data_IF_041690250620
#
_entry.id   IF_041690250620
#
_cell.length_a   1.000
_cell.length_b   1.000
_cell.length_c   1.000
_cell.angle_alpha   90.00
_cell.angle_beta   90.00
_cell.angle_gamma   90.00
#
_symmetry.space_group_name_H-M   'P 1'
#
loop_
_entity.id
_entity.type
_entity.pdbx_description
1 polymer ?
#
# COMPACT_ATOMS: atom_id res chain seq x y z
N UNK A 1 6.75 24.02 -32.25
CA UNK A 1 7.55 23.70 -32.45
C UNK A 1 8.01 22.53 -31.51
N UNK A 2 7.76 21.17 -31.87
CA UNK A 2 7.70 19.72 -31.16
C UNK A 2 8.98 19.34 -31.23
N UNK A 3 9.73 19.30 -30.31
CA UNK A 3 11.26 18.45 -29.61
C UNK A 3 10.71 17.24 -30.03
N UNK A 4 11.00 16.36 -31.28
CA UNK A 4 10.85 14.88 -31.28
C UNK A 4 12.47 14.45 -30.90
N UNK A 5 12.39 13.78 -29.69
CA UNK A 5 13.11 13.40 -28.97
C UNK A 5 13.34 12.19 -29.43
N UNK A 6 14.34 11.96 -30.27
CA UNK A 6 14.39 11.17 -30.73
C UNK A 6 15.31 10.20 -30.03
N UNK A 7 14.30 8.52 -29.66
CA UNK A 7 14.84 8.02 -28.08
C UNK A 7 16.32 6.83 -28.99
N UNK A 8 17.31 6.98 -28.23
CA UNK A 8 18.33 6.65 -28.77
C UNK A 8 18.18 4.98 -28.91
N UNK A 9 18.65 4.41 -29.76
CA UNK A 9 18.83 2.84 -29.95
C UNK A 9 18.84 1.96 -28.72
N UNK A 10 20.05 2.61 -28.01
CA UNK A 10 19.84 1.26 -26.71
C UNK A 10 18.95 1.64 -25.87
N UNK A 11 18.12 2.86 -25.72
CA UNK A 11 16.93 3.24 -24.83
C UNK A 11 15.87 2.41 -25.35
N UNK A 12 15.60 2.19 -27.07
CA UNK A 12 14.64 1.73 -27.75
C UNK A 12 14.81 0.00 -27.17
N UNK A 13 16.22 -0.53 -27.51
CA UNK A 13 16.14 -2.30 -27.49
C UNK A 13 16.00 -2.33 -26.17
N UNK A 14 16.21 -1.57 -24.71
CA UNK A 14 15.73 -1.61 -23.91
C UNK A 14 14.32 -1.68 -23.05
N UNK A 15 13.85 -0.84 -24.37
CA UNK A 15 11.72 -1.07 -23.92
C UNK A 15 11.66 -2.54 -24.48
N UNK A 16 11.93 -2.61 -25.74
CA UNK A 16 11.47 -3.64 -26.59
C UNK A 16 12.06 -5.03 -25.26
N UNK A 17 13.38 -5.18 -25.02
CA UNK A 17 13.36 -5.92 -23.92
C UNK A 17 12.56 -6.18 -22.53
N UNK A 18 12.34 -4.83 -22.13
CA UNK A 18 11.20 -5.03 -21.17
C UNK A 18 9.61 -5.44 -21.37
N UNK A 19 9.38 -5.01 -22.69
CA UNK A 19 8.25 -5.23 -23.35
C UNK A 19 7.97 -7.29 -23.52
N UNK A 20 9.06 -7.23 -23.87
CA UNK A 20 9.40 -9.40 -24.38
C UNK A 20 8.98 -10.18 -22.57
N UNK A 21 9.19 -9.34 -21.50
CA UNK A 21 9.55 -9.69 -20.46
C UNK A 21 8.18 -9.33 -19.98
N UNK A 22 7.31 -8.63 -20.32
CA UNK A 22 5.41 -8.26 -19.87
C UNK A 22 6.15 -7.55 -19.08
N UNK A 23 7.07 -6.34 -18.30
CA UNK A 23 7.11 -5.97 -17.49
C UNK A 23 6.05 -4.58 -17.77
N UNK A 24 5.67 -4.17 -16.46
CA UNK A 24 4.13 -3.17 -16.35
C UNK A 24 4.96 -1.97 -16.97
N UNK A 25 4.31 -0.82 -17.59
CA UNK A 25 4.42 0.30 -17.71
C UNK A 25 5.16 0.98 -16.35
N UNK A 26 4.52 1.17 -15.24
CA UNK A 26 5.73 1.71 -14.15
C UNK A 26 6.85 1.30 -14.26
N UNK A 27 7.22 -0.06 -14.18
CA UNK A 27 8.63 -0.89 -13.32
C UNK A 27 9.45 -0.25 -15.20
N UNK A 28 9.22 -0.33 -16.51
CA UNK A 28 9.49 0.49 -17.32
C UNK A 28 9.97 2.05 -17.22
N UNK A 29 9.16 2.58 -17.30
CA UNK A 29 9.60 4.34 -16.64
C UNK A 29 10.56 3.79 -15.71
N UNK A 30 10.28 3.17 -14.42
CA UNK A 30 11.50 3.50 -13.56
C UNK A 30 12.62 2.70 -13.90
N UNK A 31 12.76 1.62 -14.87
CA UNK A 31 14.35 1.26 -15.11
C UNK A 31 14.74 2.38 -16.13
N UNK A 32 13.92 3.08 -16.97
CA UNK A 32 14.61 4.12 -18.16
C UNK A 32 14.80 5.21 -17.44
N UNK A 33 14.21 5.33 -16.15
CA UNK A 33 14.38 6.10 -15.13
C UNK A 33 16.00 6.26 -14.56
N UNK A 34 16.33 5.08 -14.00
CA UNK A 34 17.56 4.59 -13.64
C UNK A 34 18.63 4.84 -14.24
N UNK A 35 18.34 4.41 -15.77
CA UNK A 35 19.40 4.66 -16.61
C UNK A 35 19.95 5.80 -17.49
N UNK A 36 18.71 6.62 -17.60
CA UNK A 36 19.22 8.20 -17.58
C UNK A 36 19.93 8.79 -16.38
N UNK A 37 19.56 8.24 -15.65
CA UNK A 37 20.04 8.93 -13.80
C UNK A 37 22.02 8.25 -13.77
N UNK A 38 22.33 6.81 -14.63
CA UNK A 38 23.24 6.57 -14.71
C UNK A 38 24.11 7.10 -15.75
N UNK A 39 23.17 7.92 -17.10
CA UNK A 39 24.23 8.36 -18.49
C UNK A 39 24.63 9.39 -18.10
N UNK A 40 23.62 10.20 -17.22
CA UNK A 40 24.15 11.97 -16.72
C UNK A 40 24.87 11.80 -15.71
N UNK A 41 25.27 10.58 -14.57
CA UNK A 41 26.48 10.63 -14.20
C UNK A 41 28.21 10.53 -14.93
N UNK A 42 27.48 9.54 -15.61
CA UNK A 42 28.74 9.05 -16.78
C UNK A 42 28.99 10.25 -17.69
N UNK A 43 28.29 11.13 -18.30
CA UNK A 43 28.52 12.15 -19.01
C UNK A 43 28.41 11.50 -20.81
N UNK A 44 28.55 10.35 -20.57
CA UNK A 44 28.75 9.26 -21.96
C UNK A 44 27.72 8.04 -21.71
N UNK A 45 27.21 7.52 -22.98
CA UNK A 45 26.35 6.39 -23.11
C UNK A 45 27.05 5.15 -22.15
N UNK A 46 25.84 4.89 -21.47
CA UNK A 46 26.27 3.35 -20.41
C UNK A 46 26.85 2.31 -20.71
N UNK A 47 26.63 2.13 -22.79
CA UNK A 47 27.22 1.00 -23.15
C UNK A 47 28.47 0.62 -22.60
N UNK A 48 29.37 1.67 -22.81
CA UNK A 48 30.35 2.32 -22.24
C UNK A 48 31.25 1.93 -21.25
N UNK A 49 30.61 2.04 -20.16
CA UNK A 49 30.23 1.84 -18.92
C UNK A 49 31.41 0.57 -18.76
N UNK A 50 32.45 1.26 -17.87
CA UNK A 50 33.30 0.20 -16.65
C UNK A 50 33.02 -0.10 -15.17
N UNK A 51 33.77 -1.47 -14.61
CA UNK A 51 33.59 -1.79 -13.40
C UNK A 51 33.75 -0.49 -12.37
N UNK A 52 34.75 -0.18 -12.78
CA UNK A 52 34.92 1.63 -11.78
C UNK A 52 33.75 2.32 -12.00
N UNK A 53 33.37 2.71 -13.19
CA UNK A 53 32.01 3.57 -13.16
C UNK A 53 30.82 3.03 -12.57
N UNK A 54 30.20 1.88 -12.52
CA UNK A 54 29.45 1.02 -11.51
C UNK A 54 29.63 1.59 -10.13
N UNK A 55 30.58 1.50 -9.77
CA UNK A 55 31.74 1.53 -8.70
C UNK A 55 31.12 3.18 -7.94
N UNK A 56 31.77 3.53 -8.80
CA UNK A 56 31.69 5.19 -8.23
C UNK A 56 29.81 5.94 -8.33
N UNK A 57 29.53 5.37 -9.47
CA UNK A 57 27.76 5.90 -9.88
C UNK A 57 26.97 5.21 -8.29
N UNK A 58 27.32 3.95 -7.70
CA UNK A 58 27.04 3.58 -6.05
C UNK A 58 27.71 4.50 -4.96
N UNK A 59 29.06 4.79 -4.92
CA UNK A 59 29.38 5.53 -4.26
C UNK A 59 28.45 7.03 -4.11
N UNK A 60 28.74 7.74 -5.34
CA UNK A 60 27.69 8.91 -5.81
C UNK A 60 26.46 8.84 -5.20
N UNK A 61 25.29 7.75 -5.31
CA UNK A 61 24.07 7.50 -4.97
C UNK A 61 23.90 7.58 -3.13
N UNK A 62 25.04 7.42 -2.58
CA UNK A 62 25.46 7.92 -1.40
C UNK A 62 25.52 8.90 -0.90
N UNK A 63 26.46 9.44 -1.49
CA UNK A 63 26.82 10.81 -1.09
C UNK A 63 26.04 12.00 -1.31
N UNK A 64 24.47 11.25 -2.31
CA UNK A 64 23.07 11.87 -2.95
C UNK A 64 22.17 12.03 -1.51
N UNK A 65 22.68 11.07 -0.12
CA UNK A 65 22.14 11.20 0.57
C UNK A 65 20.52 10.38 0.47
N UNK A 66 20.48 9.45 -0.83
CA UNK A 66 19.17 8.73 -0.94
C UNK A 66 18.93 7.98 -0.30
N UNK A 67 18.05 7.26 0.63
CA UNK A 67 17.54 6.35 0.83
C UNK A 67 17.93 4.98 0.00
N UNK A 68 18.16 4.17 1.45
CA UNK A 68 18.62 2.64 0.82
C UNK A 68 17.68 2.08 -0.14
N UNK A 69 16.49 2.15 -0.24
CA UNK A 69 15.36 2.03 -1.16
C UNK A 69 15.27 2.45 -2.24
N UNK A 70 15.73 4.11 -2.38
CA UNK A 70 15.65 4.56 -3.58
C UNK A 70 17.07 4.09 -4.74
N UNK A 71 18.27 4.02 -3.85
CA UNK A 71 19.06 3.57 -3.77
C UNK A 71 19.09 2.07 -4.95
N UNK A 72 18.25 0.98 -4.37
CA UNK A 72 18.23 -0.33 -4.51
C UNK A 72 17.44 -0.27 -5.57
N UNK A 73 16.41 0.60 -6.04
CA UNK A 73 15.48 1.03 -7.12
C UNK A 73 16.55 1.32 -8.23
N UNK A 74 17.40 2.83 -8.22
CA UNK A 74 17.91 2.99 -9.19
C UNK A 74 19.26 1.16 -10.18
N UNK A 75 19.56 1.18 -9.08
CA UNK A 75 20.87 0.16 -9.39
C UNK A 75 19.88 -1.20 -9.81
N UNK A 76 18.53 -1.24 -9.93
CA UNK A 76 17.66 -2.46 -10.19
C UNK A 76 16.98 -2.35 -11.49
N UNK A 77 17.26 -0.98 -11.91
CA UNK A 77 17.10 -0.66 -13.35
C UNK A 77 18.77 -0.53 -14.10
N UNK A 78 19.77 -0.33 -13.49
CA UNK A 78 20.98 -0.69 -13.93
C UNK A 78 21.58 -1.55 -14.13
N UNK A 79 20.89 -2.18 -13.23
CA UNK A 79 21.32 -3.98 -13.37
C UNK A 79 20.59 -4.75 -14.79
N UNK A 80 19.04 -3.98 -14.41
CA UNK A 80 18.22 -4.92 -15.78
C UNK A 80 18.98 -4.36 -16.87
N UNK A 81 19.77 -3.43 -17.33
CA UNK A 81 20.64 -2.86 -18.15
C UNK A 81 21.59 -3.45 -18.71
N UNK A 82 22.54 -4.15 -17.79
CA UNK A 82 23.83 -4.73 -18.35
C UNK A 82 23.17 -5.77 -18.30
N UNK A 83 22.86 -6.74 -17.30
CA UNK A 83 22.14 -8.62 -17.61
C UNK A 83 21.64 -8.37 -18.89
N UNK A 84 20.29 -7.47 -19.11
CA UNK A 84 19.20 -7.97 -20.10
C UNK A 84 19.69 -7.55 -21.36
N UNK A 85 19.66 -5.93 -21.48
CA UNK A 85 20.08 -5.35 -22.92
C UNK A 85 21.65 -5.66 -23.36
N UNK A 86 22.43 -5.26 -22.67
CA UNK A 86 23.79 -5.12 -22.81
C UNK A 86 24.70 -6.53 -22.86
N UNK A 87 24.14 -7.55 -22.38
CA UNK A 87 24.46 -9.08 -21.57
C UNK A 87 25.95 -8.59 -21.18
N UNK A 88 26.29 -7.71 -20.29
CA UNK A 88 27.42 -7.49 -19.91
C UNK A 88 27.12 -7.79 -18.61
N UNK A 89 27.32 -9.63 -17.97
CA UNK A 89 27.00 -9.78 -17.08
C UNK A 89 28.33 -10.02 -16.19
N UNK A 90 29.42 -9.27 -16.26
CA UNK A 90 30.49 -8.46 -15.56
C UNK A 90 30.03 -7.22 -14.90
N UNK A 91 29.56 -6.29 -15.58
CA UNK A 91 28.86 -5.30 -15.03
C UNK A 91 27.79 -5.17 -13.76
N UNK A 92 26.89 -5.82 -14.94
CA UNK A 92 25.64 -6.60 -13.73
C UNK A 92 26.09 -7.45 -12.23
N UNK A 93 27.36 -7.97 -12.29
CA UNK A 93 27.99 -8.57 -10.80
C UNK A 93 28.36 -8.17 -10.15
N UNK A 94 28.73 -6.57 -10.45
CA UNK A 94 28.99 -5.40 -9.64
C UNK A 94 27.97 -4.72 -9.25
N UNK A 95 26.74 -4.69 -9.36
CA UNK A 95 25.90 -4.38 -8.92
C UNK A 95 25.12 -5.12 -7.39
N UNK A 96 25.67 -4.54 -6.46
CA UNK A 96 24.69 -4.89 -5.58
C UNK A 96 23.69 -4.04 -4.51
N UNK A 97 23.00 -4.96 -3.84
CA UNK A 97 21.73 -4.22 -3.35
C UNK A 97 21.93 -4.07 -1.29
N UNK A 98 21.85 -3.59 -1.10
CA UNK A 98 21.36 -3.23 0.51
C UNK A 98 20.54 -3.30 1.31
N UNK A 99 20.26 -4.38 2.22
CA UNK A 99 19.40 -4.81 3.20
C UNK A 99 18.69 -3.58 3.56
N UNK A 100 17.44 -3.64 3.24
CA UNK A 100 16.95 -2.11 3.95
C UNK A 100 16.22 -2.52 5.32
N UNK A 101 16.12 -1.48 6.19
CA UNK A 101 16.03 -2.05 7.26
C UNK A 101 14.36 -2.21 7.78
N UNK A 102 14.25 -2.81 8.48
CA UNK A 102 12.25 -2.97 8.62
C UNK A 102 11.96 -1.86 9.12
N UNK A 103 11.26 -0.61 8.68
CA UNK A 103 10.39 -0.10 9.33
C UNK A 103 9.08 -0.41 9.93
N UNK A 104 8.64 0.20 11.28
CA UNK A 104 7.51 -0.59 11.42
C UNK A 104 6.23 0.52 11.02
N UNK A 105 5.36 -0.02 10.16
CA UNK A 105 4.30 0.72 9.86
C UNK A 105 3.91 1.97 11.13
N UNK A 106 3.17 3.13 10.60
CA UNK A 106 2.62 3.83 11.08
C UNK A 106 1.22 4.07 10.95
N UNK A 107 0.92 3.41 12.71
CA UNK A 107 -0.78 3.12 12.83
C UNK A 107 -0.94 4.22 13.50
N UNK A 108 -2.25 4.55 12.70
CA UNK A 108 -3.17 5.62 13.51
C UNK A 108 -3.75 4.88 15.04
N UNK A 109 -4.30 5.46 15.81
CA UNK A 109 -4.95 4.80 16.99
C UNK A 109 -6.18 5.01 16.49
N UNK A 110 -7.61 4.60 17.21
CA UNK A 110 -9.00 4.67 16.63
C UNK A 110 -9.19 5.58 16.62
N UNK A 111 -9.19 6.63 17.85
CA UNK A 111 -9.37 8.09 18.06
C UNK A 111 -8.63 9.44 17.09
N UNK A 112 -7.66 8.67 16.57
CA UNK A 112 -6.82 9.50 15.01
C UNK A 112 -7.80 9.19 14.46
N UNK A 113 -8.10 7.94 13.93
CA UNK A 113 -8.86 7.02 12.48
C UNK A 113 -10.00 8.39 12.77
N UNK A 114 -10.87 8.63 14.33
CA UNK A 114 -12.07 9.44 14.18
C UNK A 114 -11.81 10.51 13.85
N UNK A 115 -10.87 11.12 14.35
CA UNK A 115 -10.75 12.90 13.80
C UNK A 115 -10.71 13.33 12.75
N UNK A 116 -10.00 12.31 12.11
CA UNK A 116 -9.26 12.13 10.75
C UNK A 116 -11.04 11.99 10.29
N UNK A 117 -11.45 11.35 10.12
CA UNK A 117 -12.91 11.37 9.33
C UNK A 117 -14.08 12.00 9.59
N UNK A 118 -13.87 12.55 10.73
CA UNK A 118 -14.80 13.80 11.43
C UNK A 118 -14.31 15.20 10.50
N UNK A 119 -12.85 15.02 10.25
CA UNK A 119 -12.79 16.46 9.56
C UNK A 119 -12.56 16.32 8.32
N UNK A 120 -13.03 15.71 7.47
CA UNK A 120 -12.72 14.89 5.92
C UNK A 120 -13.52 16.38 5.23
N UNK A 121 -13.87 17.06 5.51
CA UNK A 121 -14.88 18.77 4.85
C UNK A 121 -15.38 18.92 3.80
N UNK A 122 -16.06 17.15 3.23
CA UNK A 122 -16.55 17.36 1.94
C UNK A 122 -17.06 15.55 1.98
N UNK A 123 -17.96 15.29 1.77
CA UNK A 123 -18.40 13.59 1.72
C UNK A 123 -17.52 13.13 0.82
N UNK A 124 -17.12 13.74 -0.52
CA UNK A 124 -16.78 12.98 -1.18
C UNK A 124 -14.84 12.40 -0.29
N UNK A 125 -14.40 13.38 -0.21
CA UNK A 125 -12.94 12.99 0.91
C UNK A 125 -13.56 12.21 1.95
N UNK A 126 -14.65 11.89 2.64
CA UNK A 126 -14.98 11.39 3.95
C UNK A 126 -15.47 10.03 3.36
N UNK A 127 -15.81 10.15 2.06
CA UNK A 127 -16.13 8.54 1.75
C UNK A 127 -14.45 8.01 1.09
N UNK A 128 -13.95 8.68 0.01
CA UNK A 128 -12.39 7.86 0.29
C UNK A 128 -11.61 7.66 1.24
N UNK A 129 -11.66 8.29 2.21
CA UNK A 129 -11.24 8.04 3.28
C UNK A 129 -11.47 6.89 4.77
N UNK A 130 -13.10 7.00 4.44
CA UNK A 130 -13.75 5.44 4.79
C UNK A 130 -13.43 4.14 4.12
N UNK A 131 -13.60 4.11 2.89
CA UNK A 131 -12.93 2.99 1.89
C UNK A 131 -11.49 2.54 2.33
N UNK A 132 -10.49 3.63 2.67
CA UNK A 132 -9.08 3.40 3.02
C UNK A 132 -9.22 2.95 4.30
N UNK A 133 -9.63 3.11 5.40
CA UNK A 133 -9.94 2.72 6.39
C UNK A 133 -10.98 1.47 7.15
N UNK A 134 -12.25 2.05 6.68
CA UNK A 134 -13.20 0.74 6.85
C UNK A 134 -12.95 -0.55 5.76
N UNK A 135 -12.07 -0.38 4.78
CA UNK A 135 -12.35 -1.74 3.87
C UNK A 135 -10.64 -2.09 3.35
N UNK A 136 -9.69 -1.12 3.82
CA UNK A 136 -8.38 -1.29 3.80
C UNK A 136 -7.89 -1.58 2.29
N UNK A 137 -8.27 -0.56 1.17
CA UNK A 137 -8.42 -0.27 -0.20
C UNK A 137 -6.89 0.72 0.19
N UNK A 138 -6.48 0.27 -1.31
CA UNK A 138 -5.17 1.00 -1.20
C UNK A 138 -5.36 2.12 -2.13
N UNK A 139 -4.74 3.65 -2.20
CA UNK A 139 -5.10 4.59 -2.72
C UNK A 139 -5.38 4.60 -4.43
N UNK A 140 -4.37 3.68 -5.21
CA UNK A 140 -4.72 3.28 -6.42
C UNK A 140 -5.76 2.37 -7.00
N UNK A 141 -6.79 1.58 -5.91
CA UNK A 141 -7.47 0.59 -6.04
C UNK A 141 -9.12 1.99 -5.57
N UNK A 142 -8.91 2.54 -4.44
CA UNK A 142 -9.92 3.98 -4.87
C UNK A 142 -10.33 4.82 -5.47
N UNK A 143 -9.53 5.27 -6.26
CA UNK A 143 -9.07 5.98 -7.08
C UNK A 143 -9.81 5.18 -8.29
N UNK A 144 -9.75 4.36 -8.49
CA UNK A 144 -9.93 3.46 -10.00
C UNK A 144 -11.30 2.76 -9.73
N UNK A 145 -11.69 2.93 -8.51
CA UNK A 145 -13.52 2.22 -8.67
C UNK A 145 -14.28 2.65 -9.10
N UNK A 146 -15.13 1.89 -9.70
CA UNK A 146 -16.21 2.14 -10.98
C UNK A 146 -17.37 1.70 -9.62
N UNK A 147 -18.42 1.82 -10.91
CA UNK A 147 -20.04 1.55 -9.73
C UNK A 147 -20.09 0.19 -9.82
N UNK A 148 -19.61 -0.47 -11.23
CA UNK A 148 -19.80 -1.76 -11.49
C UNK A 148 -18.92 -2.38 -10.07
N UNK A 149 -18.01 -1.69 -9.64
CA UNK A 149 -17.12 -3.02 -8.76
C UNK A 149 -17.60 -3.07 -7.44
N UNK A 150 -19.01 -2.30 -7.25
CA UNK A 150 -19.36 -2.22 -5.61
C UNK A 150 -21.19 -2.94 -5.96
N UNK A 151 -20.68 -4.14 -5.15
CA UNK A 151 -21.77 -5.55 -5.13
C UNK A 151 -22.34 -5.10 -4.04
N UNK A 152 -23.35 -4.80 -4.37
CA UNK A 152 -24.52 -4.09 -2.88
C UNK A 152 -24.77 -5.27 -2.00
N UNK A 153 -25.74 -6.51 -3.08
CA UNK A 153 -26.19 -7.17 -2.42
C UNK A 153 -25.25 -8.36 -1.78
N UNK A 154 -23.91 -8.02 -2.32
CA UNK A 154 -23.13 -9.21 -1.24
C UNK A 154 -21.93 -8.80 -0.67
N UNK A 155 -22.39 -7.08 -0.54
CA UNK A 155 -20.63 -6.20 0.30
C UNK A 155 -19.46 -6.56 -0.19
N UNK A 156 -19.21 -7.00 -1.82
CA UNK A 156 -17.92 -7.20 -2.31
C UNK A 156 -17.70 -6.32 -3.31
N UNK A 157 -16.51 -5.91 -3.61
CA UNK A 157 -16.02 -5.63 -4.72
C UNK A 157 -14.68 -5.83 -5.52
N UNK A 158 -15.15 -5.52 -6.84
CA UNK A 158 -14.72 -6.80 -7.92
C UNK A 158 -13.09 -6.16 -7.87
N UNK A 159 -12.28 -6.66 -7.75
CA UNK A 159 -10.78 -7.33 -9.06
C UNK A 159 -9.97 -7.74 -7.59
N UNK A 160 -9.51 -9.08 -8.35
CA UNK A 160 -8.70 -9.88 -7.74
C UNK A 160 -8.63 -10.33 -6.22
N UNK A 161 -9.99 -9.59 -5.66
CA UNK A 161 -9.91 -10.05 -4.09
C UNK A 161 -11.66 -9.40 -4.02
N UNK A 162 -12.11 -10.17 -3.06
CA UNK A 162 -13.06 -9.87 -2.57
C UNK A 162 -12.67 -8.61 -0.96
N UNK A 163 -13.23 -7.44 -1.20
CA UNK A 163 -13.20 -6.57 0.13
C UNK A 163 -14.31 -6.51 1.14
N UNK A 164 -14.46 -6.66 2.32
CA UNK A 164 -15.44 -6.88 3.56
C UNK A 164 -16.01 -4.92 2.96
N UNK A 165 -17.65 -4.50 2.83
CA UNK A 165 -17.67 -3.41 2.87
C UNK A 165 -19.49 -3.31 3.72
N UNK A 166 -18.51 -2.59 5.14
CA UNK A 166 -19.20 -2.53 5.95
C UNK A 166 -20.70 -1.42 5.70
N UNK A 167 -21.99 -1.73 5.96
CA UNK A 167 -23.39 -1.09 5.94
C UNK A 167 -22.78 0.29 6.08
N UNK A 168 -22.15 1.08 6.97
CA UNK A 168 -21.86 2.56 7.01
C UNK A 168 -21.64 3.01 6.10
N UNK A 169 -20.04 2.67 4.66
CA UNK A 169 -19.25 2.65 3.99
C UNK A 169 -20.18 2.46 2.54
N UNK A 170 -20.94 1.66 2.50
CA UNK A 170 -22.30 1.56 1.74
C UNK A 170 -23.13 2.53 1.31
N UNK A 171 -23.39 2.99 3.08
CA UNK A 171 -24.57 4.05 2.67
C UNK A 171 -23.96 5.64 2.41
N UNK A 172 -22.28 5.85 2.65
CA UNK A 172 -21.57 6.78 2.34
C UNK A 172 -21.90 6.86 1.07
N UNK A 173 -21.14 5.56 0.39
CA UNK A 173 -21.12 5.23 -1.52
C UNK A 173 -22.46 5.74 -1.68
N UNK A 174 -23.82 5.29 -1.17
CA UNK A 174 -24.66 5.64 -2.16
C UNK A 174 -25.23 7.26 -1.80
N UNK A 175 -24.78 8.01 -0.68
CA UNK A 175 -25.09 9.49 -0.41
C UNK A 175 -24.15 10.00 -1.83
N UNK A 176 -22.46 9.31 -1.77
CA UNK A 176 -22.03 9.56 -2.44
C UNK A 176 -22.36 10.04 -4.11
N UNK A 177 -22.66 8.83 -4.40
CA UNK A 177 -23.23 8.60 -5.95
C UNK A 177 -24.41 9.37 -6.46
N UNK A 178 -25.03 9.63 -5.32
CA UNK A 178 -26.50 10.95 -5.74
C UNK A 178 -25.99 12.08 -5.85
N UNK A 179 -24.99 12.34 -5.11
CA UNK A 179 -23.60 14.37 -4.87
C UNK A 179 -22.62 14.36 -6.23
N UNK A 180 -22.29 13.19 -6.94
CA UNK A 180 -21.01 13.17 -7.09
C UNK A 180 -21.50 14.32 -8.42
N UNK A 181 -20.24 14.78 -9.09
CA UNK A 181 -20.45 15.68 -10.62
C UNK A 181 -20.79 14.16 -11.70
N UNK A 182 -22.04 14.63 -12.45
CA UNK A 182 -22.26 13.42 -13.68
C UNK A 182 -21.97 14.37 -14.62
N UNK A 183 -21.07 15.27 -14.87
CA UNK A 183 -20.81 15.92 -16.75
C UNK A 183 -19.95 15.02 -17.23
N UNK A 184 -19.69 14.25 -16.74
CA UNK A 184 -18.76 13.30 -18.19
C UNK A 184 -19.49 11.72 -18.33
N UNK A 185 -20.64 11.39 -17.63
CA UNK A 185 -20.96 10.26 -17.33
C UNK A 185 -22.19 10.12 -18.95
N UNK A 186 -22.63 11.05 -19.67
CA UNK A 186 -22.83 10.71 -20.87
C UNK A 186 -22.28 9.92 -21.51
N UNK A 187 -23.15 8.86 -22.34
CA UNK A 187 -22.56 8.16 -22.78
C UNK A 187 -21.54 6.18 -22.43
N UNK A 188 -21.37 6.76 -21.45
CA UNK A 188 -21.06 5.41 -20.24
C UNK A 188 -21.86 4.79 -19.29
N UNK A 189 -22.06 3.66 -19.58
CA UNK A 189 -22.83 2.76 -18.67
C UNK A 189 -22.41 3.19 -17.48
N UNK A 190 -23.78 2.95 -16.84
CA UNK A 190 -23.83 3.20 -15.24
C UNK A 190 -22.21 2.11 -14.80
N UNK A 191 -22.66 0.95 -14.66
CA UNK A 191 -21.25 0.41 -14.28
C UNK A 191 -19.67 0.71 -14.13
N UNK A 192 -19.98 1.17 -15.84
CA UNK A 192 -18.56 1.74 -15.81
C UNK A 192 -18.22 3.11 -15.32
N UNK A 193 -19.04 3.87 -15.00
CA UNK A 193 -18.62 5.05 -14.11
C UNK A 193 -17.99 5.55 -13.24
N UNK A 194 -17.06 6.09 -13.32
CA UNK A 194 -15.85 6.54 -12.03
C UNK A 194 -16.69 7.03 -11.10
N UNK A 195 -16.59 6.26 -10.18
CA UNK A 195 -17.07 7.04 -8.26
C UNK A 195 -16.43 8.25 -8.38
N UNK A 196 -15.01 8.06 -8.56
CA UNK A 196 -14.30 9.64 -8.32
C UNK A 196 -13.85 9.86 -9.67
N UNK A 197 -14.62 10.71 -10.21
CA UNK A 197 -14.35 11.04 -11.87
C UNK A 197 -13.13 12.27 -11.37
N UNK A 198 -12.24 12.53 -12.22
CA UNK A 198 -11.44 13.47 -12.72
C UNK A 198 -11.49 14.80 -13.14
N UNK A 199 -10.34 15.29 -13.55
CA UNK A 199 -10.88 16.87 -13.83
C UNK A 199 -11.15 16.95 -15.30
N UNK A 200 -10.85 15.57 -16.05
CA UNK A 200 -10.73 15.30 -17.35
C UNK A 200 -11.55 14.33 -17.60
N UNK A 201 -12.12 14.22 -18.66
CA UNK A 201 -13.42 13.69 -19.27
C UNK A 201 -12.86 11.99 -19.68
N UNK A 202 -13.24 11.01 -19.26
CA UNK A 202 -13.13 9.89 -19.09
C UNK A 202 -11.96 8.89 -17.94
N UNK A 203 -11.13 10.35 -17.17
CA UNK A 203 -10.37 9.80 -16.39
C UNK A 203 -10.94 10.18 -14.88
N UNK A 204 -10.30 9.25 -13.84
CA UNK A 204 -10.85 9.32 -12.59
C UNK A 204 -9.92 10.11 -12.32
N UNK A 205 -10.16 10.44 -10.60
CA UNK A 205 -9.15 11.17 -9.66
C UNK A 205 -7.84 10.38 -9.65
N UNK A 206 -6.51 11.04 -8.92
CA UNK A 206 -5.31 10.67 -9.52
C UNK A 206 -4.79 10.60 -8.03
N UNK A 207 -3.74 9.91 -7.37
CA UNK A 207 -3.55 9.45 -6.31
C UNK A 207 -2.81 10.40 -5.96
N UNK A 208 -2.03 11.10 -5.97
CA UNK A 208 -1.78 11.92 -6.02
C UNK A 208 -2.59 13.28 -4.98
N UNK A 209 -3.26 13.53 -6.14
CA UNK A 209 -5.26 14.29 -5.97
C UNK A 209 -5.95 14.07 -4.28
N UNK A 210 -5.76 12.46 -4.22
CA UNK A 210 -6.17 11.93 -3.24
C UNK A 210 -5.23 12.40 -1.83
N UNK A 211 -4.09 11.75 -2.47
CA UNK A 211 -2.62 11.99 -0.84
C UNK A 211 -2.60 13.44 -0.48
N UNK A 212 -3.13 14.20 -1.24
CA UNK A 212 -3.06 16.08 -0.98
C UNK A 212 -4.33 15.91 -0.08
N UNK A 213 -5.63 15.41 -0.75
CA UNK A 213 -6.40 15.74 -0.07
C UNK A 213 -6.70 15.06 1.80
N UNK A 214 -6.01 13.82 1.43
CA UNK A 214 -5.37 12.92 2.84
C UNK A 214 -4.44 13.88 4.00
N UNK A 215 -3.54 14.52 3.13
CA UNK A 215 -2.88 15.43 4.20
C UNK A 215 -3.16 16.68 4.97
N UNK A 216 -4.29 17.16 3.78
CA UNK A 216 -4.58 18.67 4.22
C UNK A 216 -6.24 17.92 5.19
N UNK A 217 -6.57 16.72 5.26
CA UNK A 217 -7.53 16.21 5.94
C UNK A 217 -6.69 15.89 7.38
N UNK A 218 -5.60 15.36 7.38
CA UNK A 218 -4.89 14.86 8.61
C UNK A 218 -3.98 15.98 9.18
N UNK A 219 -3.46 17.43 8.89
CA UNK A 219 -3.17 18.76 9.30
C UNK A 219 -4.52 19.31 10.26
N UNK A 220 -5.58 19.41 9.29
CA UNK A 220 -6.86 19.43 10.10
C UNK A 220 -7.24 18.88 10.99
N UNK A 221 -7.19 17.22 11.19
CA UNK A 221 -7.63 16.96 12.48
C UNK A 221 -6.39 16.74 13.35
N UNK A 222 -5.40 18.05 13.28
CA UNK A 222 -4.23 17.78 14.27
C UNK A 222 -3.66 16.45 14.91
N UNK A 223 -2.96 15.98 13.48
CA UNK A 223 -2.42 14.71 13.56
C UNK A 223 -0.76 14.91 12.98
N UNK A 224 0.19 14.84 14.10
CA UNK A 224 1.08 15.07 13.87
C UNK A 224 2.72 14.28 13.53
N UNK A 225 1.78 12.85 13.59
CA UNK A 225 2.66 11.63 12.96
C UNK A 225 2.84 11.92 11.41
N UNK A 226 3.90 11.31 11.00
CA UNK A 226 4.19 11.41 9.38
C UNK A 226 3.17 10.24 8.81
N UNK A 227 1.86 10.20 8.96
CA UNK A 227 1.32 9.46 8.33
C UNK A 227 0.41 9.43 6.40
N UNK A 228 0.66 7.98 6.51
CA UNK A 228 -0.13 8.55 4.84
C UNK A 228 -1.37 8.01 4.53
N UNK A 229 -1.62 7.76 3.01
CA UNK A 229 -3.29 6.95 2.67
C UNK A 229 -2.87 5.45 2.87
N UNK A 230 -1.48 5.33 3.52
CA UNK A 230 -1.05 3.56 3.20
C UNK A 230 -0.87 2.86 4.55
N UNK A 231 -1.12 4.59 5.70
CA UNK A 231 -1.21 4.28 7.40
C UNK A 231 -2.59 3.91 7.37
N UNK A 232 -4.20 4.77 6.68
CA UNK A 232 -5.14 4.24 7.23
C UNK A 232 -5.25 2.54 6.65
N UNK A 233 -4.45 2.01 5.53
CA UNK A 233 -4.91 0.57 5.44
C UNK A 233 -3.73 -0.07 6.55
N UNK A 234 -3.06 0.23 6.81
CA UNK A 234 -2.03 -0.42 7.85
C UNK A 234 -2.68 0.12 9.48
N UNK A 235 -3.56 1.00 9.88
CA UNK A 235 -4.37 1.08 11.01
C UNK A 235 -5.72 -0.19 10.48
N UNK A 236 -6.70 -0.40 9.66
CA UNK A 236 -7.27 -1.04 9.70
C UNK A 236 -6.84 -2.84 9.73
N UNK A 237 -5.38 -2.75 9.34
CA UNK A 237 -4.99 -4.35 9.44
C UNK A 237 -4.74 -4.43 11.02
N UNK A 238 -4.47 -3.64 11.46
CA UNK A 238 -3.34 -3.77 13.00
C UNK A 238 -4.99 -4.00 14.08
N UNK A 239 -5.80 -3.03 13.15
CA UNK A 239 -7.11 -3.11 14.25
C UNK A 239 -7.65 -4.27 14.67
N UNK A 240 -8.26 -4.29 13.44
CA UNK A 240 -8.72 -5.79 12.85
C UNK A 240 -7.89 -7.45 13.89
N UNK A 241 -6.65 -7.23 13.48
CA UNK A 241 -6.05 -7.82 14.76
C UNK A 241 -6.17 -7.83 15.88
N UNK A 242 -5.79 -6.57 16.59
CA UNK A 242 -6.29 -6.06 17.72
C UNK A 242 -7.56 -6.95 18.35
N UNK A 243 -8.34 -6.37 17.44
CA UNK A 243 -9.78 -6.77 17.36
C UNK A 243 -10.63 -8.44 17.32
N UNK A 244 -9.26 -9.47 17.61
CA UNK A 244 -9.03 -10.81 17.11
C UNK A 244 -9.40 -10.94 15.77
N UNK A 245 -9.36 -10.65 14.53
CA UNK A 245 -9.57 -11.30 13.45
C UNK A 245 -8.38 -11.96 12.96
N UNK A 246 -8.56 -13.45 12.61
CA UNK A 246 -7.27 -14.23 12.45
C UNK A 246 -6.43 -13.28 11.17
N UNK A 247 -4.93 -13.90 10.94
CA UNK A 247 -4.26 -13.13 10.52
C UNK A 247 -4.20 -13.51 9.00
N UNK A 248 -4.96 -14.78 8.67
CA UNK A 248 -5.06 -15.41 7.78
C UNK A 248 -6.39 -14.52 6.94
N UNK A 249 -7.01 -14.62 7.17
CA UNK A 249 -8.16 -13.17 6.78
C UNK A 249 -8.49 -11.79 6.49
N UNK A 250 -7.49 -11.67 7.81
CA UNK A 250 -6.62 -10.32 7.19
C UNK A 250 -6.21 -10.64 5.85
N UNK A 251 -5.07 -11.08 5.78
CA UNK A 251 -4.16 -11.17 4.52
C UNK A 251 -5.01 -11.04 3.05
N UNK A 252 -6.34 -12.31 3.47
CA UNK A 252 -7.17 -12.36 2.20
C UNK A 252 -7.83 -11.39 1.92
N UNK A 253 -8.40 -10.46 2.89
CA UNK A 253 -8.99 -8.78 3.08
C UNK A 253 -8.01 -7.73 1.96
N UNK A 254 -6.70 -8.29 2.14
CA UNK A 254 -6.05 -6.89 1.98
C UNK A 254 -5.46 -7.43 0.99
N UNK A 255 -5.08 -8.51 0.13
CA UNK A 255 -4.83 -9.23 -0.64
C UNK A 255 -3.55 -9.59 -0.97
N UNK A 256 -3.04 -9.92 0.08
CA UNK A 256 -1.05 -9.89 0.27
C UNK A 256 -1.03 -11.10 -0.24
N UNK A 257 0.20 -11.39 -1.79
CA UNK A 257 0.06 -12.80 -1.99
C UNK A 257 1.36 -13.53 -0.89
N UNK A 258 1.87 -12.69 -0.15
CA UNK A 258 2.87 -13.43 1.00
C UNK A 258 2.74 -12.90 2.55
N UNK A 259 2.85 -13.93 3.36
CA UNK A 259 2.38 -14.09 4.62
C UNK A 259 3.02 -12.65 5.31
N UNK A 260 4.33 -12.70 5.02
CA UNK A 260 5.20 -11.77 5.74
C UNK A 260 5.04 -10.24 5.50
N UNK A 261 3.99 -10.15 4.20
CA UNK A 261 3.54 -8.61 4.71
C UNK A 261 2.62 -8.19 5.71
N UNK A 262 2.28 -9.41 5.64
CA UNK A 262 0.61 -9.31 6.85
C UNK A 262 1.17 -9.42 8.55
N UNK A 263 2.56 -10.34 8.13
CA UNK A 263 3.28 -10.65 9.47
C UNK A 263 3.44 -9.25 10.31
N UNK A 264 3.84 -8.18 9.59
CA UNK A 264 4.38 -6.93 9.92
C UNK A 264 2.95 -6.39 10.49
N UNK A 265 2.00 -6.67 10.93
CA UNK A 265 0.67 -6.04 11.78
C UNK A 265 0.83 -6.93 12.93
N UNK A 266 1.49 -7.92 13.63
CA UNK A 266 1.81 -8.50 14.26
C UNK A 266 2.81 -8.14 15.20
N UNK A 267 3.82 -7.01 14.61
CA UNK A 267 4.76 -6.83 15.00
C UNK A 267 4.70 -5.29 16.16
N UNK A 268 3.38 -5.05 15.91
CA UNK A 268 2.45 -3.80 15.95
C UNK A 268 1.58 -3.57 17.20
N UNK A 269 0.60 -4.98 17.08
CA UNK A 269 -0.08 -5.53 17.88
C UNK A 269 0.01 -6.16 19.41
N UNK A 270 0.87 -5.49 19.60
CA UNK A 270 1.55 -6.35 21.07
C UNK A 270 0.55 -6.04 22.41
N UNK A 271 -0.41 -5.48 22.24
CA UNK A 271 -1.78 -5.78 23.13
C UNK A 271 -2.12 -7.09 23.70
N UNK A 272 -2.11 -7.35 22.27
CA UNK A 272 -2.87 -9.27 22.47
C UNK A 272 -2.26 -10.11 23.07
N UNK A 273 -0.86 -9.76 22.45
CA UNK A 273 0.05 -10.94 23.02
C UNK A 273 0.09 -11.14 24.90
N UNK A 274 0.00 -10.33 25.65
CA UNK A 274 -0.21 -10.14 26.96
C UNK A 274 -1.57 -10.61 27.60
N UNK A 275 -2.92 -10.51 26.26
CA UNK A 275 -4.36 -11.07 26.95
C UNK A 275 -4.35 -12.73 26.53
N UNK A 276 -3.10 -13.27 25.64
CA UNK A 276 -3.20 -14.53 25.31
C UNK A 276 -3.63 -15.39 26.65
N UNK A 277 -4.34 -16.05 27.00
CA UNK A 277 -4.71 -16.99 27.93
C UNK A 277 -3.54 -18.40 27.56
N UNK A 278 -2.70 -18.66 28.68
CA UNK A 278 -2.49 -20.21 27.95
C UNK A 278 -3.04 -21.42 28.30
N UNK A 279 -3.66 -22.00 27.54
CA UNK A 279 -3.69 -23.40 27.44
C UNK A 279 -4.11 -24.34 28.27
N UNK A 280 -3.31 -24.21 29.48
CA UNK A 280 -3.22 -24.69 30.59
C UNK A 280 -4.20 -24.06 31.68
N UNK A 281 -4.19 -22.74 31.70
CA UNK A 281 -5.47 -21.98 32.08
C UNK A 281 -6.95 -22.48 31.91
N UNK A 282 -7.48 -23.11 30.52
CA UNK A 282 -8.22 -23.42 30.40
C UNK A 282 -8.49 -24.56 30.96
N UNK A 283 -7.50 -25.39 31.21
CA UNK A 283 -7.49 -27.32 31.52
C UNK A 283 -8.11 -26.85 33.10
N UNK A 284 -7.55 -25.51 33.75
CA UNK A 284 -7.54 -25.44 35.38
C UNK A 284 -8.74 -25.60 35.88
N UNK A 285 -9.74 -25.08 34.97
CA UNK A 285 -11.22 -25.19 35.36
C UNK A 285 -11.65 -25.80 36.54
N UNK A 286 -11.66 -27.37 36.91
CA UNK A 286 -12.53 -27.67 37.48
C UNK A 286 -11.33 -28.89 38.99
N UNK A 287 -10.79 -27.88 39.54
CA UNK A 287 -11.05 -28.15 41.15
C UNK A 287 -11.89 -27.72 41.85
N UNK A 288 -12.68 -27.76 41.88
CA UNK A 288 -13.43 -27.62 43.12
C UNK A 288 -12.68 -28.10 44.63
N UNK A 289 -12.11 -27.76 45.07
CA UNK A 289 -12.27 -28.21 46.80
C UNK A 289 -13.19 -28.67 47.27
N UNK A 290 -12.96 -30.06 47.49
CA UNK A 290 -14.38 -30.43 48.37
C UNK A 290 -14.44 -29.46 49.68
N UNK A 291 -15.93 -28.82 49.84
CA UNK A 291 -16.21 -28.27 51.15
C UNK A 291 -15.94 -29.03 52.42
N UNK A 292 -15.15 -28.67 53.34
CA UNK A 292 -15.02 -29.48 54.19
C UNK A 292 -16.49 -29.22 55.28
N UNK A 293 -17.02 -30.74 55.57
CA UNK A 293 -18.32 -31.22 55.88
C UNK A 293 -17.90 -30.48 57.60
N UNK A 294 -18.91 -29.48 57.84
CA UNK A 294 -18.68 -29.27 59.21
C UNK A 294 -19.22 -30.50 60.33
N UNK A 295 -18.54 -30.95 61.20
CA UNK A 295 -18.63 -31.60 62.01
C UNK A 295 -19.67 -31.12 63.32
N UNK A 296 -20.97 -31.53 63.11
CA UNK A 296 -21.66 -31.13 64.66
C UNK A 296 -20.96 -31.40 65.74
N UNK A 297 -20.72 -30.22 66.91
CA UNK A 297 -20.61 -30.78 68.30
C UNK A 297 -21.21 -31.16 68.56
N UNK A 298 -20.80 -32.24 70.09
CA UNK A 298 -21.95 -32.97 70.92
C UNK A 298 -22.62 -32.19 71.74
N UNK A 299 -23.91 -32.14 72.09
CA UNK A 299 -24.44 -31.46 72.97
C UNK A 299 -24.20 -32.33 74.04
N UNK A 300 -24.10 -30.96 75.22
CA UNK A 300 -24.01 -31.77 76.86
C UNK A 300 -25.26 -31.42 77.50
#
# INVERSE_FOLDING_TARGET
MSTDTTVSPLRRRMIEDMAARKLGRHAQRSHIHSCRRFAAFLGRSPDTATADDVRRFQLHLVESGLSICNRNRIMTGVRFLFRVTLRRHDLAAEVYHLKEPQKLPLVMSPEEAKRLLAMSGNLKVHVMLALGYGCGLRAGEIVRLRAGDIDSAQGKGRKDRHVMLPPEVLALLRQWWKARPTRYDAGVPPQERWLFPGRRRGLHLTTRQLSRLFHETADAAGIRKRVSLHSLRHSFATHLLEGGTDIRLIQALLGHSKLDTTARYTRVATGRIAAIESPLAQLGGTHQRPRKRHRPEPAA
#
